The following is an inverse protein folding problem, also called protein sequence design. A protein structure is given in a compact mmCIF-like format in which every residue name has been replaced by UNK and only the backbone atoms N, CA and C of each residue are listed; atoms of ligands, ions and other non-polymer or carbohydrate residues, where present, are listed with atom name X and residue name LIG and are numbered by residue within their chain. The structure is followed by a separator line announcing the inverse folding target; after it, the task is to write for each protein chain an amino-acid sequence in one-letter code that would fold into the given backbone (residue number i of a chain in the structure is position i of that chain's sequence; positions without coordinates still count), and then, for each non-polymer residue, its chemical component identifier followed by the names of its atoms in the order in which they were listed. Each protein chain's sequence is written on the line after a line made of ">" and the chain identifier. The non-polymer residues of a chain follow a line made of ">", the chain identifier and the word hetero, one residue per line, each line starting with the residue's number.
data_IF_434651867041
#
_entry.id   IF_434651867041
#
_cell.length_a   1.000
_cell.length_b   1.000
_cell.length_c   1.000
_cell.angle_alpha   90.00
_cell.angle_beta   90.00
_cell.angle_gamma   90.00
#
_symmetry.space_group_name_H-M   'P 1'
#
loop_
_entity.id
_entity.type
_entity.pdbx_description
1 polymer ?
#
# COMPACT_ATOMS: atom_id res chain seq x y z
N UNK A 1 7.22 -10.26 -9.17
CA UNK A 1 6.62 -9.30 -8.23
C UNK A 1 5.69 -9.08 -7.07
N UNK A 2 5.48 -8.99 -6.39
CA UNK A 2 5.03 -8.90 -5.28
C UNK A 2 3.70 -7.40 -4.98
N UNK A 3 3.20 -8.26 -4.04
CA UNK A 3 2.01 -6.98 -3.96
C UNK A 3 1.45 -6.97 -2.18
N UNK A 4 1.74 -5.61 -1.70
CA UNK A 4 0.99 -5.40 0.04
C UNK A 4 -0.62 -5.17 -0.32
N UNK A 5 -1.36 -6.02 0.31
CA UNK A 5 -2.70 -5.78 1.05
C UNK A 5 -3.17 -4.94 1.54
N UNK A 6 -2.96 -3.83 2.15
CA UNK A 6 -3.27 -3.24 3.57
C UNK A 6 -4.90 -2.83 3.78
N UNK A 7 -5.26 -3.66 4.67
CA UNK A 7 -6.73 -3.16 5.19
C UNK A 7 -6.31 -2.59 5.97
N UNK A 8 -7.39 -1.37 6.39
CA UNK A 8 -7.67 -0.45 7.44
C UNK A 8 -8.65 -0.19 7.89
N UNK A 9 -8.90 0.15 9.60
CA UNK A 9 -10.42 1.05 9.73
C UNK A 9 -9.98 2.18 10.58
N UNK A 10 -10.17 3.38 10.21
CA UNK A 10 -9.55 4.52 11.42
C UNK A 10 -10.34 4.28 12.69
N UNK A 11 -9.47 5.10 13.76
CA UNK A 11 -10.08 5.24 14.72
C UNK A 11 -11.03 6.38 15.11
N UNK A 12 -12.39 6.63 15.37
CA UNK A 12 -13.42 7.73 15.47
C UNK A 12 -12.43 8.78 15.30
N UNK A 13 -11.23 8.92 16.54
CA UNK A 13 -10.69 9.92 17.27
C UNK A 13 -9.44 10.47 15.81
N UNK A 14 -9.16 9.65 15.29
CA UNK A 14 -7.65 9.89 14.31
C UNK A 14 -8.07 11.41 14.16
N UNK A 15 -6.37 11.94 14.08
CA UNK A 15 -5.71 13.09 13.49
C UNK A 15 -5.69 13.30 12.13
N UNK A 16 -6.85 13.31 11.46
CA UNK A 16 -6.97 13.27 9.85
C UNK A 16 -5.92 14.37 9.28
N UNK A 17 -6.00 15.61 9.87
CA UNK A 17 -4.52 16.61 9.08
C UNK A 17 -3.24 16.26 9.35
N UNK A 18 -2.94 15.13 10.49
CA UNK A 18 -1.61 15.17 11.08
C UNK A 18 -1.37 13.74 10.25
N UNK A 19 -2.37 12.61 9.36
CA UNK A 19 -2.42 11.89 8.47
C UNK A 19 -1.83 12.23 7.26
N UNK A 20 -2.38 13.12 6.59
CA UNK A 20 -2.54 13.60 5.35
C UNK A 20 -1.28 13.40 4.34
N UNK A 21 -0.08 14.27 5.29
CA UNK A 21 1.01 14.67 5.18
C UNK A 21 1.80 12.70 5.34
N UNK A 22 1.35 12.54 5.89
CA UNK A 22 2.43 10.95 6.86
C UNK A 22 2.38 10.39 5.05
N UNK A 23 0.43 10.02 5.09
CA UNK A 23 0.52 9.35 4.01
C UNK A 23 0.75 9.57 2.45
N UNK A 24 1.30 11.17 1.90
CA UNK A 24 1.75 11.67 0.99
C UNK A 24 3.34 11.14 0.84
N UNK A 25 4.09 11.56 2.03
CA UNK A 25 5.18 11.24 2.32
C UNK A 25 5.88 9.99 2.03
N UNK A 26 4.39 8.77 2.88
CA UNK A 26 4.54 7.26 2.43
C UNK A 26 4.81 6.82 1.12
N UNK A 27 4.10 7.27 0.02
CA UNK A 27 3.92 7.13 -1.34
C UNK A 27 5.13 7.71 -2.15
N UNK A 28 5.50 9.28 -1.82
CA UNK A 28 6.71 9.70 -2.30
C UNK A 28 8.04 8.88 -1.94
N UNK A 29 8.19 8.36 -0.37
CA UNK A 29 9.15 7.73 -0.53
C UNK A 29 8.74 6.22 -1.55
N UNK A 30 7.98 5.75 -1.41
CA UNK A 30 7.57 4.25 -1.76
C UNK A 30 8.02 4.33 -3.58
N UNK A 31 7.46 5.30 -3.84
CA UNK A 31 8.02 5.83 -5.61
C UNK A 31 9.33 5.90 -5.79
N UNK A 32 10.25 6.79 -5.04
CA UNK A 32 11.49 6.98 -5.05
C UNK A 32 12.39 5.42 -4.92
N UNK A 33 11.97 4.34 -4.35
CA UNK A 33 12.77 3.33 -4.26
C UNK A 33 12.94 1.91 -5.36
N UNK A 34 14.09 1.58 -5.82
CA UNK A 34 13.98 1.07 -6.28
C UNK A 34 13.20 -0.31 -6.27
N UNK A 35 12.36 -0.92 -7.51
CA UNK A 35 11.70 -2.02 -7.69
C UNK A 35 9.90 -1.18 -7.80
N UNK A 36 10.25 0.03 -7.46
CA UNK A 36 8.32 0.50 -7.28
C UNK A 36 7.78 0.25 -8.49
N UNK A 37 6.29 -0.39 -8.48
CA UNK A 37 5.60 -0.39 -9.36
C UNK A 37 3.99 0.43 -9.42
N UNK A 38 3.33 0.58 -8.12
CA UNK A 38 2.66 1.07 -7.65
C UNK A 38 2.20 1.02 -6.72
N UNK A 39 1.52 2.45 -6.63
CA UNK A 39 0.75 2.05 -4.96
C UNK A 39 -0.30 3.29 -5.01
N UNK A 40 -1.58 2.66 -4.54
CA UNK A 40 -3.00 2.95 -4.98
C UNK A 40 -3.99 2.94 -3.75
N UNK A 41 -4.68 3.55 -2.98
CA UNK A 41 -5.21 3.48 -2.14
C UNK A 41 -6.86 4.20 -3.02
N UNK A 42 -7.28 2.96 -1.63
CA UNK A 42 -9.34 2.75 -2.19
C UNK A 42 -9.55 2.97 -0.92
N UNK A 43 -11.50 3.28 -1.03
CA UNK A 43 -12.33 3.03 0.25
C UNK A 43 -13.32 2.12 -0.03
N UNK A 44 -13.93 1.38 0.82
CA UNK A 44 -15.20 0.73 0.54
C UNK A 44 -16.51 1.48 1.25
N UNK A 45 -17.38 1.21 0.92
CA UNK A 45 -18.67 2.33 1.32
C UNK A 45 -18.63 1.83 3.37
N UNK A 46 -18.59 1.07 3.31
CA UNK A 46 -18.31 0.36 4.93
C UNK A 46 -17.05 1.37 5.24
N UNK A 47 -16.06 2.11 4.81
CA UNK A 47 -15.11 3.17 5.15
C UNK A 47 -13.91 2.36 5.65
N UNK A 48 -14.24 0.60 5.27
CA UNK A 48 -13.06 -0.02 4.77
C UNK A 48 -11.68 1.01 3.86
N UNK A 49 -10.37 0.87 4.39
CA UNK A 49 -9.41 1.30 3.38
C UNK A 49 -8.60 0.32 2.72
N UNK A 50 -8.33 0.46 1.51
CA UNK A 50 -7.32 -0.60 1.72
C UNK A 50 -6.11 0.20 0.47
N UNK A 51 -5.21 -0.76 0.87
CA UNK A 51 -4.08 0.48 -0.02
C UNK A 51 -2.79 -1.08 -1.00
N UNK A 52 -2.79 -0.52 -2.33
CA UNK A 52 -2.32 -1.82 -3.13
C UNK A 52 -0.95 -1.63 -3.19
N UNK A 53 0.21 -1.84 -2.82
CA UNK A 53 1.53 -1.54 -3.79
C UNK A 53 2.01 -2.68 -3.93
N UNK A 54 2.47 -2.19 -5.21
CA UNK A 54 3.55 -3.62 -5.47
C UNK A 54 4.77 -3.11 -6.01
N UNK A 55 5.87 -4.23 -5.22
CA UNK A 55 7.34 -3.76 -5.94
C UNK A 55 7.62 -5.31 -6.75
N UNK A 56 8.86 -5.02 -7.50
CA UNK A 56 9.30 -6.43 -8.38
C UNK A 56 9.72 -7.07 -7.66
N UNK A 57 10.37 -7.16 -6.99
CA UNK A 57 10.38 -7.91 -5.68
C UNK A 57 10.14 -8.18 -4.04
N UNK A 58 10.39 -9.24 -3.38
CA UNK A 58 10.19 -8.93 -1.93
C UNK A 58 11.44 -8.50 -1.04
N UNK A 59 12.56 -8.38 -1.94
CA UNK A 59 13.66 -8.28 -1.09
C UNK A 59 13.71 -6.19 -1.66
N UNK A 60 13.04 -5.74 -2.17
CA UNK A 60 13.06 -4.16 -2.56
C UNK A 60 11.77 -4.29 -1.51
N UNK A 61 10.59 -4.53 -2.01
CA UNK A 61 9.41 -4.38 -1.03
C UNK A 61 9.97 -4.57 0.62
N UNK A 62 10.81 -5.30 0.81
CA UNK A 62 11.33 -5.19 2.29
C UNK A 62 12.57 -3.69 2.89
N UNK A 63 13.00 -3.67 1.61
CA UNK A 63 13.93 -2.17 1.89
C UNK A 63 13.02 -0.77 2.13
N UNK A 64 12.36 -0.84 1.48
CA UNK A 64 10.80 0.19 1.64
C UNK A 64 10.03 -0.08 3.20
N UNK A 65 9.68 -1.57 3.11
CA UNK A 65 8.84 -1.68 4.83
C UNK A 65 9.98 -1.15 6.00
N UNK A 66 10.80 -1.30 5.55
CA UNK A 66 12.36 -0.85 6.71
C UNK A 66 12.82 0.44 7.05
N UNK A 67 12.63 0.59 6.14
CA UNK A 67 13.27 2.06 5.83
C UNK A 67 13.00 3.40 7.15
N UNK A 68 13.72 3.60 7.52
CA UNK A 68 13.22 4.58 8.90
C UNK A 68 11.77 5.40 9.27
N UNK A 69 11.95 6.54 8.23
CA UNK A 69 10.39 6.65 8.19
C UNK A 69 9.16 6.24 7.61
N UNK A 70 9.28 4.67 6.96
CA UNK A 70 8.18 4.05 7.14
C UNK A 70 7.92 2.95 8.93
N UNK A 71 8.95 2.92 9.04
CA UNK A 71 9.00 2.51 10.67
C UNK A 71 8.56 3.46 11.63
N UNK A 72 8.43 4.59 11.26
CA UNK A 72 7.81 5.57 12.19
C UNK A 72 6.63 6.13 11.35
N UNK A 73 6.17 5.75 10.65
CA UNK A 73 4.52 6.18 10.36
C UNK A 73 3.82 4.82 10.41
N UNK A 74 4.83 4.16 10.79
CA UNK A 74 3.79 2.78 11.39
C UNK A 74 3.56 2.33 12.98
N UNK A 75 4.23 3.04 13.38
CA UNK A 75 4.39 3.79 14.98
C UNK A 75 3.30 4.59 14.91
N UNK A 76 3.61 5.61 14.56
CA UNK A 76 2.71 7.08 14.54
C UNK A 76 0.78 6.38 13.95
N UNK A 77 1.01 5.57 13.28
CA UNK A 77 -0.64 4.37 12.67
C UNK A 77 -1.27 4.02 13.67
N UNK A 78 -0.44 2.61 14.46
CA UNK A 78 -0.39 2.46 15.46
C UNK A 78 -0.96 3.29 16.48
N UNK A 79 -0.50 4.28 16.73
CA UNK A 79 -0.96 5.08 18.35
C UNK A 79 -1.84 5.82 17.96
N UNK A 80 -2.15 6.80 17.03
CA UNK A 80 -2.87 7.75 16.77
C UNK A 80 -4.32 7.63 15.60
N UNK A 81 -3.91 7.05 14.73
CA UNK A 81 -4.89 6.99 13.60
C UNK A 81 -5.45 5.00 13.52
N UNK A 82 -4.91 3.82 13.65
CA UNK A 82 -5.77 3.17 13.03
C UNK A 82 -6.49 2.32 14.32
N UNK A 83 -7.95 2.01 14.48
CA UNK A 83 -8.41 0.93 14.72
C UNK A 83 -8.08 -0.25 14.68
N UNK A 84 -7.88 -0.48 13.63
CA UNK A 84 -7.45 -1.98 13.40
C UNK A 84 -7.10 -1.79 12.16
N UNK A 85 -5.91 -2.53 11.25
CA UNK A 85 -4.98 -3.42 10.59
C UNK A 85 -4.95 -4.48 9.68
N UNK A 86 -4.80 -4.77 8.60
CA UNK A 86 -4.04 -6.15 8.42
C UNK A 86 -3.29 -6.25 7.44
N UNK A 87 -1.93 -6.85 7.51
CA UNK A 87 -1.74 -6.30 5.98
C UNK A 87 -1.27 -8.20 5.62
N UNK A 88 -1.28 -8.06 4.14
CA UNK A 88 -1.09 -9.52 3.47
C UNK A 88 -0.28 -9.31 2.32
N UNK A 89 0.85 -10.00 2.62
CA UNK A 89 2.08 -9.40 1.54
C UNK A 89 2.02 -11.17 0.51
N UNK A 90 1.63 -10.46 -0.62
CA UNK A 90 1.19 -11.82 -1.66
C UNK A 90 2.12 -12.06 -3.07
N UNK A 91 2.22 -12.94 -3.39
CA UNK A 91 2.78 -13.33 -4.70
C UNK A 91 2.17 -13.38 -6.03
N UNK A 92 1.68 -12.66 -6.65
CA UNK A 92 0.42 -13.29 -7.86
C UNK A 92 0.72 -14.32 -8.39
N UNK A 93 -0.28 -15.85 -8.86
CA UNK A 93 0.07 -17.02 -9.12
C UNK A 93 -0.30 -16.99 -10.74
N UNK A 94 -1.14 -15.73 -11.33
CA UNK A 94 -1.65 -15.19 -12.47
C UNK A 94 -2.05 -14.04 -12.47
N UNK A 95 -1.90 -13.63 -14.08
CA UNK A 95 -2.11 -12.07 -14.08
C UNK A 95 -2.27 -12.43 -15.51
N UNK A 96 -3.55 -11.76 -15.86
CA UNK A 96 -4.07 -10.79 -17.47
C UNK A 96 -4.86 -10.06 -17.21
N UNK A 97 -4.82 -9.20 -18.16
CA UNK A 97 -5.58 -7.97 -18.43
C UNK A 97 -6.61 -8.25 -19.72
N UNK A 98 -7.27 -7.06 -19.70
CA UNK A 98 -8.05 -7.17 -21.18
C UNK A 98 -8.02 -5.36 -21.30
N UNK A 99 -7.74 -4.79 -22.54
CA UNK A 99 -8.29 -3.40 -23.15
C UNK A 99 -8.72 -3.34 -23.92
N UNK A 100 -9.41 -2.03 -24.25
CA UNK A 100 -10.41 -2.12 -25.64
C UNK A 100 -9.86 -2.58 -26.62
N UNK A 101 -8.46 -1.56 -26.76
CA UNK A 101 -7.39 -1.45 -27.56
C UNK A 101 -6.68 -2.73 -27.87
N UNK A 102 -6.08 -3.74 -26.65
CA UNK A 102 -5.52 -4.63 -26.82
C UNK A 102 -5.78 -6.12 -27.14
N UNK A 103 -7.33 -6.15 -26.42
CA UNK A 103 -7.82 -7.10 -26.39
C UNK A 103 -7.63 -7.82 -25.25
N UNK A 104 -7.60 -9.16 -24.85
CA UNK A 104 -6.71 -9.88 -23.59
C UNK A 104 -5.53 -10.47 -23.64
N UNK A 105 -4.97 -10.10 -22.87
CA UNK A 105 -3.06 -10.14 -22.59
C UNK A 105 -3.20 -10.97 -21.06
N UNK A 106 -2.73 -12.42 -20.80
CA UNK A 106 -2.11 -12.93 -20.08
C UNK A 106 -0.50 -12.29 -19.98
N UNK A 107 -0.42 -12.31 -18.52
CA UNK A 107 1.69 -11.66 -18.08
C UNK A 107 1.58 -12.57 -17.33
N UNK A 108 2.70 -13.59 -17.60
CA UNK A 108 3.45 -14.51 -16.75
C UNK A 108 3.63 -13.99 -15.77
#
# INVERSE_FOLDING_TARGET
>A
MVMIVFRSRLRADADLPALEPVGARMYELASSMPGFISYKDFQAEDKEGLTLVEFDSAEHLRAWREHPEHVAAQEFGREKVFESYEITVCNPIRRYSFSKDKGRVESA
#
